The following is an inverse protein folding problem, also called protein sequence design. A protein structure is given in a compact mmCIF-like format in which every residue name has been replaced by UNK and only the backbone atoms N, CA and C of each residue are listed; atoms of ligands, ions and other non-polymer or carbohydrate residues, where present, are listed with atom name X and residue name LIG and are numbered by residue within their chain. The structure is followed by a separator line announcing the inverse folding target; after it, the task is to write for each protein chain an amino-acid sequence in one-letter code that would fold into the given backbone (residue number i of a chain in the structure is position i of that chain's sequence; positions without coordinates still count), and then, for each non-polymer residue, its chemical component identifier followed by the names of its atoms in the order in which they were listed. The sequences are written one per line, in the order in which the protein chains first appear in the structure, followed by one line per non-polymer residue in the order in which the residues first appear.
data_IF_032197404866
#
_entry.id   IF_032197404866
#
_cell.length_a   1.000
_cell.length_b   1.000
_cell.length_c   1.000
_cell.angle_alpha   90.00
_cell.angle_beta   90.00
_cell.angle_gamma   90.00
#
_symmetry.space_group_name_H-M   'P 1'
#
loop_
_entity.id
_entity.type
_entity.pdbx_description
1 polymer ?
#
# COMPACT_ATOMS: atom_id res chain seq x y z
N UNK A 1 13.69 16.03 33.78
CA UNK A 1 13.95 16.43 32.78
C UNK A 1 14.43 15.53 31.61
N UNK A 2 13.42 14.56 30.85
CA UNK A 2 14.03 13.44 30.23
C UNK A 2 14.73 14.64 28.59
N UNK A 3 15.16 14.22 27.89
CA UNK A 3 16.32 15.15 26.56
C UNK A 3 15.20 14.50 25.56
N UNK A 4 14.79 15.26 24.48
CA UNK A 4 14.21 14.49 23.52
C UNK A 4 14.99 13.85 22.76
N UNK A 5 16.36 13.38 22.68
CA UNK A 5 17.52 12.20 22.79
C UNK A 5 17.31 11.05 23.73
N UNK A 6 17.00 11.11 24.16
CA UNK A 6 16.38 9.87 25.34
C UNK A 6 15.42 8.99 24.39
N UNK A 7 14.24 9.87 24.45
CA UNK A 7 13.23 8.97 23.72
C UNK A 7 13.48 8.49 22.26
N UNK A 8 14.27 9.03 21.70
CA UNK A 8 14.79 8.12 20.41
C UNK A 8 15.57 6.84 20.14
N UNK A 9 16.24 7.02 21.31
CA UNK A 9 17.11 5.93 21.77
C UNK A 9 16.20 4.36 21.54
N UNK A 10 15.14 4.41 22.04
CA UNK A 10 14.25 3.23 22.65
C UNK A 10 13.73 2.47 21.73
N UNK A 11 13.78 2.38 20.28
CA UNK A 11 12.92 1.44 19.11
C UNK A 11 14.47 1.23 18.18
N UNK A 12 14.20 0.00 18.93
CA UNK A 12 15.51 -0.13 17.72
C UNK A 12 14.76 -1.39 16.28
N UNK A 13 13.59 -1.37 16.43
CA UNK A 13 12.43 -1.92 15.49
C UNK A 13 11.73 -0.90 14.46
N UNK A 14 11.56 -1.22 13.03
CA UNK A 14 10.70 -1.08 12.45
C UNK A 14 8.80 -0.95 13.06
N UNK A 15 8.64 0.55 12.65
CA UNK A 15 7.18 0.86 13.09
C UNK A 15 6.05 0.02 12.34
N UNK A 16 6.25 -1.04 11.72
CA UNK A 16 5.23 -1.54 10.84
C UNK A 16 3.93 -0.85 11.02
N UNK A 17 2.92 -1.01 12.60
CA UNK A 17 2.09 -0.49 12.83
C UNK A 17 1.37 0.87 12.61
N UNK A 18 2.91 1.51 12.35
CA UNK A 18 2.35 2.92 12.26
C UNK A 18 1.87 3.08 10.78
N UNK A 19 3.62 2.87 10.23
CA UNK A 19 3.24 2.38 8.22
C UNK A 19 2.00 1.87 7.81
N UNK A 20 1.22 0.61 8.27
CA UNK A 20 0.15 0.12 7.99
C UNK A 20 -0.99 1.19 8.03
N UNK A 21 -1.32 1.69 9.45
CA UNK A 21 -2.55 2.47 9.54
C UNK A 21 -2.04 3.69 8.71
N UNK A 22 -1.41 3.86 8.45
CA UNK A 22 -0.96 5.37 7.82
C UNK A 22 -1.89 5.09 6.09
N UNK A 23 -1.14 4.20 5.39
CA UNK A 23 -1.11 3.83 4.07
C UNK A 23 -2.49 3.42 4.50
N UNK A 24 -3.60 2.42 5.15
CA UNK A 24 -5.06 2.49 5.37
C UNK A 24 -5.71 3.15 5.45
N UNK A 25 -5.37 4.82 6.57
CA UNK A 25 -6.01 5.63 6.00
C UNK A 25 -6.54 6.23 5.15
N UNK A 26 -4.85 6.13 4.09
CA UNK A 26 -4.80 6.85 2.73
C UNK A 26 -5.75 5.97 1.46
N UNK A 27 -5.71 4.74 1.92
CA UNK A 27 -6.81 3.79 0.89
C UNK A 27 -8.04 4.08 1.41
N UNK A 28 -8.72 4.09 2.62
CA UNK A 28 -10.03 4.60 3.02
C UNK A 28 -10.35 6.40 2.65
N UNK A 29 -9.48 7.14 2.84
CA UNK A 29 -10.04 8.53 2.30
C UNK A 29 -9.41 8.97 1.23
N UNK A 30 -8.38 8.57 0.48
CA UNK A 30 -8.50 9.17 -1.03
C UNK A 30 -9.34 8.78 -2.20
N UNK A 31 -9.61 9.97 -3.01
CA UNK A 31 -10.40 9.74 -3.79
C UNK A 31 -9.55 9.45 -5.01
N UNK A 32 -8.81 9.37 -4.91
CA UNK A 32 -7.84 9.00 -6.25
C UNK A 32 -7.82 7.55 -6.35
N UNK A 33 -7.60 6.29 -5.32
CA UNK A 33 -7.59 5.33 -5.39
C UNK A 33 -8.96 5.10 -4.99
N UNK A 34 -9.45 5.05 -6.43
CA UNK A 34 -10.95 3.71 -6.13
C UNK A 34 -10.98 2.81 -7.13
N UNK A 35 -9.67 2.26 -7.46
CA UNK A 35 -9.82 1.19 -8.27
C UNK A 35 -7.98 0.49 -7.89
N UNK A 36 -7.88 -1.02 -8.37
CA UNK A 36 -6.23 -0.79 -8.91
C UNK A 36 -5.99 -1.32 -10.32
N UNK A 37 -5.08 -0.82 -11.08
CA UNK A 37 -4.39 -0.20 -10.22
C UNK A 37 -4.46 1.44 -10.78
N UNK A 38 -3.66 2.28 -9.78
CA UNK A 38 -4.07 3.74 -9.79
C UNK A 38 -2.51 4.68 -10.20
N UNK A 39 -3.04 5.91 -10.14
CA UNK A 39 -1.90 6.79 -10.23
C UNK A 39 -1.23 7.22 -9.10
N UNK A 40 0.35 7.08 -8.80
CA UNK A 40 0.68 7.78 -7.54
C UNK A 40 0.99 8.90 -7.75
N UNK A 41 0.99 9.22 -8.85
CA UNK A 41 1.68 11.14 -9.47
C UNK A 41 0.18 12.20 -8.85
N UNK A 42 -1.12 11.02 -9.44
CA UNK A 42 -2.41 11.89 -8.75
C UNK A 42 -2.28 11.95 -7.04
N UNK A 43 -2.28 10.99 -6.74
CA UNK A 43 -2.21 10.57 -5.22
C UNK A 43 -1.34 11.73 -4.80
N UNK A 44 -0.31 11.87 -4.81
CA UNK A 44 0.87 12.99 -4.57
C UNK A 44 0.37 14.30 -4.77
N UNK A 45 -0.76 14.26 -5.90
CA UNK A 45 -1.11 15.78 -6.06
C UNK A 45 -2.29 15.89 -4.88
N UNK A 46 -3.09 15.11 -4.45
CA UNK A 46 -4.01 15.24 -4.06
C UNK A 46 -3.62 15.20 -2.34
N UNK A 47 -2.15 15.20 -1.79
CA UNK A 47 -1.45 15.24 -0.66
C UNK A 47 -1.09 16.83 -0.88
N UNK A 48 -1.42 17.90 -0.90
CA UNK A 48 -1.42 19.07 -1.14
C UNK A 48 -0.32 19.64 -0.69
N UNK A 49 0.28 19.63 0.57
CA UNK A 49 1.78 19.72 0.99
C UNK A 49 2.59 19.42 -0.14
N UNK A 50 2.85 18.28 -0.99
CA UNK A 50 4.10 18.04 -1.77
C UNK A 50 3.54 17.75 -3.58
N UNK A 51 4.57 18.45 -4.11
CA UNK A 51 4.92 18.31 -5.41
C UNK A 51 4.85 17.08 -6.16
N UNK A 52 4.90 16.54 -7.08
CA UNK A 52 5.38 15.33 -7.90
C UNK A 52 5.58 15.79 -9.24
N UNK A 53 7.33 15.79 -9.84
CA UNK A 53 7.71 16.36 -10.91
C UNK A 53 8.41 15.13 -11.39
N UNK A 54 8.66 15.40 -13.06
CA UNK A 54 9.99 14.26 -13.77
C UNK A 54 11.24 14.67 -13.26
N UNK A 55 12.30 14.12 -13.33
CA UNK A 55 13.93 14.46 -13.32
C UNK A 55 14.29 15.72 -14.60
N UNK A 56 13.62 15.30 -15.51
CA UNK A 56 13.72 16.79 -16.43
C UNK A 56 13.41 18.09 -15.86
N UNK A 57 12.17 18.56 -14.93
CA UNK A 57 12.18 19.54 -14.28
C UNK A 57 12.81 20.11 -13.14
N UNK A 58 13.58 19.03 -12.86
CA UNK A 58 14.48 19.33 -11.46
C UNK A 58 15.66 20.39 -11.78
N UNK A 59 15.91 19.92 -13.27
CA UNK A 59 17.19 21.26 -13.62
C UNK A 59 16.72 23.21 -13.50
N UNK A 60 15.08 23.18 -13.94
CA UNK A 60 14.79 24.03 -13.83
C UNK A 60 14.49 24.63 -12.38
N UNK A 61 15.00 23.81 -11.09
CA UNK A 61 15.15 24.26 -10.09
C UNK A 61 16.55 24.14 -9.56
N UNK A 62 17.88 23.99 -10.04
CA UNK A 62 18.73 24.10 -10.32
C UNK A 62 19.47 23.18 -9.49
N UNK A 63 18.55 21.83 -9.33
CA UNK A 63 19.04 20.79 -8.94
C UNK A 63 19.96 19.90 -9.71
N UNK A 64 21.09 19.23 -9.67
CA UNK A 64 21.37 18.69 -10.80
C UNK A 64 21.17 16.89 -10.42
N UNK A 65 20.28 16.07 -11.27
CA UNK A 65 19.80 15.04 -11.74
C UNK A 65 21.14 14.00 -11.16
N UNK A 66 22.09 13.95 -11.49
CA UNK A 66 23.47 13.37 -10.78
C UNK A 66 23.40 12.67 -9.72
N UNK A 67 23.02 14.04 -8.74
CA UNK A 67 22.70 14.25 -7.01
C UNK A 67 21.99 12.43 -6.94
N UNK A 68 20.78 12.21 -8.13
CA UNK A 68 19.66 11.35 -7.37
C UNK A 68 19.99 10.24 -7.80
N UNK A 69 21.69 9.98 -8.30
CA UNK A 69 22.12 8.50 -8.74
C UNK A 69 21.55 7.37 -9.81
N UNK A 70 20.95 6.28 -9.18
CA UNK A 70 19.90 5.28 -9.78
C UNK A 70 18.60 5.03 -9.73
N UNK A 71 18.60 6.00 -8.46
CA UNK A 71 17.23 6.07 -8.17
C UNK A 71 15.87 6.43 -9.06
N UNK A 72 14.95 5.60 -8.72
CA UNK A 72 13.01 5.87 -9.96
C UNK A 72 12.43 7.07 -9.42
N UNK A 73 12.87 7.54 -8.15
CA UNK A 73 12.58 8.79 -7.40
C UNK A 73 13.06 9.03 -6.17
N UNK A 74 12.97 10.06 -6.29
CA UNK A 74 13.92 10.95 -4.70
C UNK A 74 12.83 11.72 -4.33
N UNK A 75 12.63 12.37 -2.84
CA UNK A 75 12.52 13.45 -2.61
C UNK A 75 13.11 14.49 -2.26
N UNK A 76 13.01 15.80 -2.63
CA UNK A 76 13.58 16.84 -2.02
C UNK A 76 12.81 18.12 -1.21
N UNK A 77 13.55 18.79 -0.22
CA UNK A 77 12.72 20.28 0.27
C UNK A 77 13.28 21.09 -0.45
N UNK A 78 12.88 21.74 -0.73
CA UNK A 78 12.79 23.26 -1.72
C UNK A 78 12.08 24.47 -1.29
N UNK A 79 12.52 25.14 -0.65
CA UNK A 79 11.91 26.88 -0.33
C UNK A 79 10.83 26.20 0.43
N UNK A 80 11.29 25.50 1.70
CA UNK A 80 9.97 24.71 2.73
C UNK A 80 8.78 23.89 1.88
N UNK A 81 9.09 23.59 0.48
CA UNK A 81 7.86 22.50 0.26
C UNK A 81 8.64 21.55 -0.16
N UNK A 82 7.91 20.08 0.26
CA UNK A 82 8.59 18.87 -0.35
C UNK A 82 8.43 18.46 -2.10
N UNK A 83 9.08 18.42 -2.57
CA UNK A 83 9.32 17.88 -3.93
C UNK A 83 9.72 16.48 -4.61
N UNK A 84 8.76 15.42 -4.78
CA UNK A 84 9.24 14.36 -5.37
C UNK A 84 9.31 14.17 -6.84
N UNK A 85 11.01 13.99 -6.89
CA UNK A 85 11.39 14.04 -8.63
C UNK A 85 11.39 12.86 -9.15
N UNK A 86 10.99 11.94 -10.02
CA UNK A 86 10.71 10.71 -10.69
C UNK A 86 11.55 10.70 -11.89
N UNK A 87 12.14 9.26 -12.10
CA UNK A 87 12.63 9.23 -13.60
C UNK A 87 11.23 8.70 -14.72
N UNK A 88 11.31 9.52 -15.78
CA UNK A 88 9.95 9.23 -16.47
C UNK A 88 10.61 8.46 -18.28
N UNK A 89 12.39 8.30 -17.59
CA UNK A 89 13.08 7.11 -18.87
C UNK A 89 12.59 5.69 -18.35
N UNK A 90 12.26 5.74 -16.86
CA UNK A 90 12.13 3.80 -16.65
C UNK A 90 10.94 3.36 -16.26
N UNK A 91 11.03 2.27 -16.05
CA UNK A 91 9.64 1.24 -15.97
C UNK A 91 8.80 1.73 -15.54
N UNK A 92 7.42 2.41 -15.78
CA UNK A 92 6.88 3.08 -14.99
C UNK A 92 6.20 1.65 -13.38
N UNK A 93 6.02 0.68 -13.82
CA UNK A 93 5.75 -0.28 -12.34
C UNK A 93 6.84 0.01 -11.54
N UNK A 94 7.94 0.39 -11.35
CA UNK A 94 9.29 0.73 -10.66
C UNK A 94 8.84 2.13 -9.92
N UNK A 95 8.94 3.13 -11.22
CA UNK A 95 8.63 4.50 -11.03
C UNK A 95 7.47 4.65 -9.92
N UNK A 96 6.41 4.14 -10.17
CA UNK A 96 4.70 3.69 -9.16
C UNK A 96 5.22 3.87 -7.69
N UNK A 97 6.67 2.49 -7.84
CA UNK A 97 6.87 2.07 -6.30
C UNK A 97 8.02 3.10 -5.68
N UNK A 98 8.77 3.48 -6.05
CA UNK A 98 9.67 4.74 -5.78
C UNK A 98 8.69 5.78 -5.42
N UNK A 99 7.76 6.51 -6.38
CA UNK A 99 6.92 8.10 -6.02
C UNK A 99 6.05 7.36 -4.30
N UNK A 100 5.66 6.29 -4.53
CA UNK A 100 4.81 5.80 -3.16
C UNK A 100 6.03 5.72 -1.77
N UNK A 101 7.07 4.93 -2.25
CA UNK A 101 7.89 5.17 -1.50
C UNK A 101 8.72 6.17 -1.08
N UNK A 102 8.93 7.33 -1.68
CA UNK A 102 9.49 8.64 -0.73
C UNK A 102 8.20 9.18 -0.44
N UNK A 103 6.67 9.39 -0.58
CA UNK A 103 5.71 9.67 -0.15
C UNK A 103 5.64 9.51 1.42
N UNK A 104 6.26 7.78 2.01
CA UNK A 104 5.94 7.58 2.58
C UNK A 104 7.14 8.05 4.12
N UNK A 105 7.99 8.66 3.49
CA UNK A 105 8.97 9.27 4.23
C UNK A 105 8.01 10.33 5.12
N UNK A 106 7.90 11.84 4.45
CA UNK A 106 7.00 12.47 4.84
C UNK A 106 5.41 11.94 5.95
N UNK A 107 4.76 11.19 5.05
CA UNK A 107 3.44 10.63 5.40
C UNK A 107 3.88 9.96 7.16
N UNK A 108 5.32 9.11 7.67
CA UNK A 108 5.46 8.90 8.36
C UNK A 108 6.26 9.43 9.55
N UNK A 109 6.50 10.73 9.16
CA UNK A 109 7.03 12.09 9.80
C UNK A 109 8.37 11.64 9.85
N UNK A 110 9.06 11.02 8.93
CA UNK A 110 10.69 10.47 8.98
C UNK A 110 11.41 11.85 9.17
N UNK A 111 12.64 12.31 10.19
CA UNK A 111 13.44 13.04 10.07
C UNK A 111 14.19 12.92 8.94
N UNK A 112 14.70 13.30 8.19
CA UNK A 112 15.46 13.54 6.87
C UNK A 112 16.73 14.10 7.20
N UNK A 113 16.72 14.77 8.27
CA UNK A 113 18.16 15.70 8.98
C UNK A 113 18.94 13.67 9.69
N UNK A 114 18.35 13.00 9.41
CA UNK A 114 19.05 11.71 10.69
C UNK A 114 20.21 11.09 9.32
N UNK A 115 21.46 11.22 10.49
CA UNK A 115 22.27 10.47 9.24
C UNK A 115 22.99 9.34 9.73
N UNK A 116 22.35 8.44 11.21
CA UNK A 116 21.95 7.46 11.50
C UNK A 116 21.79 6.10 11.01
N UNK A 117 22.62 5.49 9.81
CA UNK A 117 22.14 4.08 8.98
C UNK A 117 21.46 3.55 10.00
N UNK A 118 21.30 2.98 11.21
CA UNK A 118 20.31 1.96 11.88
C UNK A 118 19.09 2.64 11.46
N UNK A 119 19.07 3.78 11.89
CA UNK A 119 17.76 4.90 12.22
C UNK A 119 16.91 5.11 10.40
N UNK A 120 18.08 5.36 9.70
CA UNK A 120 17.53 5.61 7.83
C UNK A 120 17.29 4.10 7.55
N UNK A 121 17.81 2.96 8.11
CA UNK A 121 17.40 1.77 7.31
C UNK A 121 16.31 1.35 8.11
N UNK A 122 16.04 1.63 8.83
CA UNK A 122 14.73 1.11 9.47
C UNK A 122 13.40 2.23 9.23
N UNK A 123 13.34 3.50 8.38
CA UNK A 123 12.49 4.61 7.65
C UNK A 123 12.49 3.65 6.21
N UNK A 124 13.52 3.38 5.85
CA UNK A 124 13.02 2.71 4.24
C UNK A 124 12.65 1.47 4.75
N UNK A 125 12.86 0.63 5.61
CA UNK A 125 11.77 -0.30 5.77
C UNK A 125 10.15 -0.05 5.79
N UNK A 126 10.16 0.85 6.57
CA UNK A 126 8.94 1.39 6.82
C UNK A 126 8.13 1.78 5.73
N UNK A 127 8.84 3.00 5.06
CA UNK A 127 8.01 3.48 3.74
C UNK A 127 8.01 2.49 2.45
N UNK A 128 9.11 0.65 2.55
CA UNK A 128 8.44 0.04 1.65
C UNK A 128 7.53 -1.09 2.42
N UNK A 129 6.91 -0.88 3.23
CA UNK A 129 6.35 -1.62 3.63
C UNK A 129 4.81 -0.87 3.66
N UNK A 130 4.93 0.93 3.71
CA UNK A 130 4.33 1.52 3.14
C UNK A 130 3.45 1.75 1.69
N UNK A 131 4.16 1.55 0.64
CA UNK A 131 4.35 1.88 -0.45
C UNK A 131 3.27 0.15 -0.83
N UNK A 132 4.11 -0.85 -0.22
CA UNK A 132 3.87 -1.99 -0.13
C UNK A 132 2.55 -2.37 -0.29
N UNK A 133 1.87 -1.75 0.80
CA UNK A 133 0.74 -1.91 1.51
C UNK A 133 -0.86 -0.62 0.33
N UNK A 134 -0.47 0.33 0.22
CA UNK A 134 -0.59 0.87 -0.75
C UNK A 134 -1.04 0.95 -2.13
N UNK A 135 -0.16 0.00 -2.63
CA UNK A 135 -0.35 -0.57 -3.99
C UNK A 135 -0.83 -2.29 -4.28
N UNK A 136 -0.81 -3.01 -3.41
CA UNK A 136 -1.77 -4.34 -2.78
C UNK A 136 -1.35 -4.35 -1.52
N UNK A 137 -2.80 -3.81 -1.56
CA UNK A 137 -3.58 -3.89 0.43
C UNK A 137 -3.96 -5.39 0.91
N UNK A 138 -3.48 -5.31 2.21
CA UNK A 138 -3.25 -6.90 2.17
C UNK A 138 -5.06 -7.34 2.20
N UNK A 139 -5.73 -6.36 3.47
CA UNK A 139 -7.25 -6.79 2.60
C UNK A 139 -7.97 -7.34 1.78
N UNK A 140 -7.46 -6.64 0.42
CA UNK A 140 -7.94 -7.11 -0.72
C UNK A 140 -7.59 -8.40 -1.17
N UNK A 141 -5.95 -8.57 -0.92
CA UNK A 141 -5.22 -9.68 -1.06
C UNK A 141 -6.03 -11.20 -0.71
N UNK A 142 -6.45 -10.70 0.69
CA UNK A 142 -6.82 -11.90 2.00
C UNK A 142 -7.90 -12.50 1.46
N UNK A 143 -8.79 -10.96 0.48
CA UNK A 143 -10.37 -11.34 0.19
C UNK A 143 -10.09 -12.35 -0.88
N UNK A 144 -9.49 -11.62 -2.18
CA UNK A 144 -9.09 -13.13 -3.17
C UNK A 144 -8.62 -14.48 -2.44
N UNK A 145 -7.65 -14.89 -1.70
CA UNK A 145 -7.99 -15.58 -1.21
C UNK A 145 -8.74 -16.47 -0.58
N UNK A 146 -10.15 -15.65 0.08
CA UNK A 146 -10.60 -16.34 1.01
C UNK A 146 -11.97 -16.71 -0.23
N UNK A 147 -11.96 -15.91 -1.38
CA UNK A 147 -12.70 -16.66 -2.66
C UNK A 147 -12.56 -17.77 -3.23
N UNK A 148 -10.67 -18.51 -2.74
CA UNK A 148 -10.21 -19.56 -3.39
C UNK A 148 -8.96 -18.90 -4.33
N UNK A 149 -8.70 -17.92 -4.87
CA UNK A 149 -7.60 -17.13 -5.72
C UNK A 149 -6.34 -17.32 -4.87
N UNK A 150 -5.44 -18.34 -5.71
CA UNK A 150 -4.05 -17.92 -5.42
C UNK A 150 -3.59 -17.08 -5.77
N UNK A 151 -2.96 -16.23 -4.38
CA UNK A 151 -1.94 -15.01 -4.84
C UNK A 151 -0.54 -15.52 -5.25
N UNK A 152 -0.36 -15.38 -6.23
CA UNK A 152 1.02 -15.40 -7.13
C UNK A 152 1.75 -13.86 -7.73
N UNK A 153 2.89 -13.96 -8.11
CA UNK A 153 3.57 -12.82 -8.37
C UNK A 153 3.03 -12.64 -9.73
N UNK A 154 2.64 -13.26 -10.79
CA UNK A 154 1.61 -13.10 -11.93
C UNK A 154 0.37 -12.06 -12.17
N UNK A 155 -0.36 -13.17 -10.79
CA UNK A 155 -1.50 -12.23 -10.42
C UNK A 155 -1.35 -10.85 -9.44
N UNK A 156 -0.10 -10.37 -9.25
CA UNK A 156 -0.50 -8.90 -9.07
C UNK A 156 0.40 -8.21 -9.77
N UNK A 157 1.33 -8.71 -10.58
CA UNK A 157 2.15 -8.30 -11.84
C UNK A 157 1.16 -7.97 -12.77
N UNK A 158 -0.14 -8.94 -12.74
CA UNK A 158 -1.52 -8.43 -13.70
C UNK A 158 -2.39 -7.47 -13.58
N UNK A 159 -2.99 -7.44 -11.97
CA UNK A 159 -3.98 -6.89 -11.51
C UNK A 159 -3.67 -5.48 -11.03
N UNK A 160 -2.34 -5.44 -10.34
CA UNK A 160 -2.24 -4.38 -9.90
C UNK A 160 -0.77 -3.68 -10.33
N UNK A 161 -0.03 -3.91 -11.28
CA UNK A 161 0.96 -3.48 -12.38
C UNK A 161 2.09 -2.82 -11.33
N UNK A 162 2.62 -4.21 -10.57
CA UNK A 162 3.50 -4.05 -9.88
C UNK A 162 4.75 -4.54 -10.28
N UNK A 163 6.35 -4.31 -10.27
CA UNK A 163 6.98 -5.30 -10.42
C UNK A 163 7.10 -6.64 -9.67
N UNK A 164 7.68 -7.37 -10.84
CA UNK A 164 7.66 -9.07 -9.83
C UNK A 164 8.99 -8.71 -8.70
N UNK A 165 9.33 -8.30 -8.60
CA UNK A 165 10.32 -7.77 -7.64
C UNK A 165 9.48 -7.38 -6.13
N UNK A 166 8.78 -6.66 -6.37
CA UNK A 166 7.91 -5.94 -5.48
C UNK A 166 6.63 -6.84 -5.07
N UNK A 167 5.94 -7.86 -6.29
CA UNK A 167 5.30 -9.46 -6.01
C UNK A 167 5.67 -9.84 -5.39
N UNK A 168 6.92 -10.61 -5.45
CA UNK A 168 7.31 -11.51 -4.40
C UNK A 168 7.37 -11.15 -2.83
N UNK A 169 8.11 -9.98 -2.78
CA UNK A 169 8.63 -9.42 -1.35
C UNK A 169 6.80 -8.92 -0.95
N UNK A 170 5.78 -9.00 -1.47
CA UNK A 170 4.51 -8.76 -0.49
C UNK A 170 4.32 -10.02 -0.29
N UNK A 171 4.69 -11.09 -1.13
CA UNK A 171 3.70 -12.49 -0.69
C UNK A 171 4.65 -12.86 0.52
N UNK A 172 6.06 -12.78 0.13
CA UNK A 172 6.98 -13.21 1.58
C UNK A 172 6.61 -12.58 2.92
N UNK A 173 5.67 -11.23 2.42
CA UNK A 173 5.80 -9.99 3.93
C UNK A 173 4.63 -10.39 4.32
N UNK A 174 3.24 -10.86 3.36
CA UNK A 174 1.83 -11.72 3.96
C UNK A 174 2.03 -12.86 4.61
N UNK A 175 3.02 -13.68 4.11
CA UNK A 175 2.91 -14.63 4.54
C UNK A 175 3.58 -14.79 6.29
N UNK A 176 3.82 -13.77 6.44
CA UNK A 176 5.11 -13.73 7.67
C UNK A 176 3.76 -12.79 8.90
N UNK A 177 2.77 -12.10 8.13
CA UNK A 177 1.85 -11.52 8.99
C UNK A 177 0.66 -12.15 9.79
N UNK A 178 0.91 -12.23 10.65
CA UNK A 178 -0.65 -12.51 11.49
C UNK A 178 -1.64 -11.69 11.90
N UNK A 179 -2.87 -12.12 11.66
CA UNK A 179 -4.38 -11.04 11.52
C UNK A 179 -4.80 -11.23 12.73
N UNK A 180 -4.32 -12.08 13.76
CA UNK A 180 -4.81 -11.88 15.12
C UNK A 180 -4.12 -10.80 16.22
N UNK A 181 -2.73 -10.54 15.27
CA UNK A 181 -1.98 -9.65 16.58
C UNK A 181 -2.59 -8.03 15.99
N UNK A 182 -3.23 -7.92 15.12
CA UNK A 182 -4.00 -6.42 15.03
C UNK A 182 -4.64 -6.17 16.10
N UNK A 183 -4.77 -4.67 16.20
CA UNK A 183 -5.31 -3.77 16.95
C UNK A 183 -6.76 -3.36 16.62
N UNK A 184 -7.56 -3.06 17.57
CA UNK A 184 -9.02 -3.04 16.95
C UNK A 184 -9.16 -2.44 15.94
N UNK A 185 -8.35 -0.63 16.32
CA UNK A 185 -8.17 -0.02 15.34
C UNK A 185 -7.96 -0.47 13.94
N UNK A 186 -7.04 -0.96 13.80
CA UNK A 186 -6.63 -1.58 12.73
C UNK A 186 -7.39 -2.55 11.57
N UNK A 187 -7.91 -3.15 12.34
CA UNK A 187 -9.56 -4.34 12.19
C UNK A 187 -10.49 -3.17 11.54
N UNK A 188 -10.82 -1.84 12.23
CA UNK A 188 -11.62 -0.86 11.45
C UNK A 188 -11.33 -0.62 10.40
N UNK A 189 -9.96 -0.80 9.60
CA UNK A 189 -9.84 -0.33 8.20
C UNK A 189 -10.55 -1.48 7.33
N UNK A 190 -10.53 -2.74 7.87
CA UNK A 190 -10.67 -3.90 6.74
C UNK A 190 -12.08 -4.06 6.53
N UNK A 191 -13.08 -3.84 6.93
CA UNK A 191 -14.54 -3.93 6.17
C UNK A 191 -14.47 -2.42 5.60
N UNK A 192 -13.85 -1.28 5.66
CA UNK A 192 -14.08 0.09 5.01
C UNK A 192 -13.55 0.16 3.88
N UNK A 193 -11.82 -0.58 3.82
CA UNK A 193 -11.69 -1.02 2.42
C UNK A 193 -11.91 -1.85 1.82
N UNK A 194 -12.61 -3.01 2.11
CA UNK A 194 -13.13 -4.19 1.40
C UNK A 194 -14.57 -3.38 0.83
N UNK A 195 -15.52 -2.85 1.32
CA UNK A 195 -16.40 -2.06 0.89
C UNK A 195 -15.89 -1.33 -0.09
N UNK A 196 -14.79 -0.48 -0.10
CA UNK A 196 -14.41 0.28 -1.15
C UNK A 196 -13.87 -0.05 -2.48
N UNK A 197 -12.95 -1.37 -2.50
CA UNK A 197 -12.90 -2.13 -3.36
C UNK A 197 -13.58 -3.20 -3.87
N UNK A 198 -14.98 -3.04 -3.29
CA UNK A 198 -15.53 -4.40 -3.86
C UNK A 198 -15.97 -4.55 -5.18
N UNK A 199 -15.98 -3.66 -6.20
CA UNK A 199 -15.98 -3.76 -7.33
C UNK A 199 -14.95 -3.96 -7.99
N UNK A 200 -13.78 -3.61 -7.71
CA UNK A 200 -12.66 -3.93 -8.37
C UNK A 200 -12.21 -5.87 -8.09
N UNK A 201 -13.12 -6.50 -6.72
CA UNK A 201 -12.42 -7.43 -6.40
C UNK A 201 -13.39 -8.56 -6.81
N UNK A 202 -14.64 -7.99 -7.43
CA UNK A 202 -15.87 -8.87 -7.67
C UNK A 202 -15.37 -8.80 -9.37
N UNK A 203 -15.00 -7.62 -9.93
CA UNK A 203 -14.89 -7.82 -11.56
C UNK A 203 -13.65 -8.93 -11.94
N UNK A 204 -12.90 -9.12 -10.77
CA UNK A 204 -11.82 -10.65 -10.58
C UNK A 204 -12.25 -11.81 -10.50
N UNK A 205 -12.95 -11.69 -9.30
CA UNK A 205 -13.51 -12.71 -8.40
C UNK A 205 -15.16 -12.57 -8.15
N UNK A 206 -15.95 -12.82 -9.09
CA UNK A 206 -17.15 -12.34 -8.93
C UNK A 206 -17.50 -13.55 -7.05
N UNK A 207 -18.54 -12.57 -6.18
CA UNK A 207 -19.01 -13.52 -5.06
C UNK A 207 -19.51 -14.78 -5.76
N UNK A 208 -18.84 -16.13 -5.30
CA UNK A 208 -19.89 -17.35 -5.09
C UNK A 208 -21.36 -16.67 -5.26
N UNK A 209 -22.57 -16.87 -6.65
CA UNK A 209 -23.90 -17.13 -5.93
C UNK A 209 -23.98 -18.23 -5.52
N UNK A 210 -24.63 -17.66 -3.83
CA UNK A 210 -25.65 -18.98 -3.07
C UNK A 210 -26.45 -18.53 -3.61
N UNK A 211 -26.69 -19.72 -5.21
CA UNK A 211 -28.36 -19.94 -5.03
C UNK A 211 -28.63 -21.03 -3.95
N UNK A 212 -29.32 -20.21 -3.32
CA UNK A 212 -30.17 -21.09 -2.35
C UNK A 212 -31.39 -21.09 -3.68
N UNK A 213 -31.54 -22.58 -3.56
CA UNK A 213 -32.92 -22.74 -4.43
C UNK A 213 -33.67 -22.96 -3.39
N UNK A 214 -34.58 -22.14 -3.22
CA UNK A 214 -35.76 -22.68 -2.61
C UNK A 214 -36.48 -23.76 -3.02
N UNK A 215 -36.53 -24.29 -4.06
CA UNK A 215 -36.94 -25.47 -4.80
C UNK A 215 -36.34 -26.83 -4.17
N UNK A 216 -34.81 -26.81 -4.20
CA UNK A 216 -34.08 -27.91 -3.47
C UNK A 216 -34.54 -28.36 -1.92
N UNK A 217 -34.70 -26.72 -1.56
CA UNK A 217 -35.06 -26.57 -0.05
C UNK A 217 -36.40 -27.47 0.11
N UNK A 218 -37.16 -26.82 -0.09
CA UNK A 218 -38.66 -26.86 -0.50
C UNK A 218 -39.02 -28.75 -1.05
N UNK A 219 -38.15 -28.96 -1.57
CA UNK A 219 -38.17 -30.36 -2.41
C UNK A 219 -37.78 -31.32 -0.86
N UNK A 220 -36.90 -31.14 -0.58
CA UNK A 220 -35.63 -31.98 0.61
C UNK A 220 -36.82 -31.83 2.34
N UNK A 221 -37.42 -30.41 2.60
CA UNK A 221 -38.46 -30.59 3.36
C UNK A 221 -40.15 -31.20 2.82
N UNK A 222 -40.32 -31.29 1.90
CA UNK A 222 -41.65 -32.35 1.35
C UNK A 222 -41.11 -33.75 1.61
N UNK A 223 -39.78 -34.31 1.32
CA UNK A 223 -39.53 -35.33 1.81
C UNK A 223 -39.75 -35.59 3.18
N UNK A 224 -38.85 -34.73 3.66
CA UNK A 224 -38.92 -35.15 5.49
C UNK A 224 -40.29 -34.91 6.03
N UNK A 225 -41.45 -34.31 5.13
CA UNK A 225 -42.55 -34.12 5.90
C UNK A 225 -43.70 -35.78 5.21
N UNK A 226 -43.25 -36.26 4.20
CA UNK A 226 -43.88 -37.56 3.91
C UNK A 226 -42.89 -38.76 4.09
N UNK A 227 -42.42 -38.61 5.55
CA UNK A 227 -41.94 -39.74 6.62
C UNK A 227 -42.59 -39.47 7.55
N UNK A 228 -43.62 -38.84 7.81
CA UNK A 228 -44.37 -39.01 8.83
C UNK A 228 -45.59 -39.21 8.95
#
# INVERSE_FOLDING_TARGET
MTTRSEIVASNTKPNFSAAYSKANEILVKSRVISTFPFSPIDLVKEQSAIKCRTYKKARKYGIDITAFGSESATIFEYGGRQIIFYDDSKLMTHVKYSILHELGHPLNNHDFSVTDKEIYGRYEVETNYFAAQLLMPEQVLREFTNRGIRITKEFLMQHFEVSETAAKKRIETLAKTTVEWRSRQEKEFDDVILFKFAAFIDSICPPRKNYYDFEDEYDRQRKRDSWY
#
